data_IF_007865936615
#
_entry.id   IF_007865936615
#
_cell.length_a   1.000
_cell.length_b   1.000
_cell.length_c   1.000
_cell.angle_alpha   90.00
_cell.angle_beta   90.00
_cell.angle_gamma   90.00
#
_symmetry.space_group_name_H-M   'P 1'
#
loop_
_entity.id
_entity.type
_entity.pdbx_description
1 polymer ?
#
# COMPACT_ATOMS: atom_id res chain seq x y z
N UNK A 1 9.35 5.98 10.69
CA UNK A 1 10.08 4.20 10.58
C UNK A 1 9.15 3.35 10.07
N UNK A 2 9.40 2.35 9.01
CA UNK A 2 8.96 1.48 8.62
C UNK A 2 9.02 0.29 9.93
N UNK A 3 8.17 -0.12 10.93
CA UNK A 3 8.13 -1.13 11.68
C UNK A 3 8.32 -2.92 11.28
N UNK A 4 9.41 -2.69 10.42
CA UNK A 4 9.73 -4.32 10.02
C UNK A 4 8.88 -5.14 11.15
N UNK A 5 8.34 -6.28 10.51
CA UNK A 5 7.13 -7.01 11.52
C UNK A 5 8.17 -8.12 11.72
N UNK A 6 9.36 -8.18 12.93
CA UNK A 6 10.33 -8.54 13.46
C UNK A 6 9.65 -10.56 13.89
N UNK A 7 9.39 -11.29 13.07
CA UNK A 7 8.71 -12.10 13.17
C UNK A 7 10.14 -12.77 12.83
N UNK A 8 10.17 -14.02 14.10
CA UNK A 8 11.43 -14.95 14.61
C UNK A 8 11.16 -15.83 13.16
N UNK A 9 12.39 -15.87 13.22
CA UNK A 9 12.81 -17.15 11.45
C UNK A 9 11.96 -18.69 12.22
N UNK A 10 12.02 -18.58 13.45
CA UNK A 10 11.00 -20.16 13.85
C UNK A 10 9.85 -20.13 13.62
N UNK A 11 9.26 -18.85 12.98
CA UNK A 11 7.14 -19.19 13.00
C UNK A 11 7.20 -18.95 11.80
N UNK A 12 8.36 -18.86 10.73
CA UNK A 12 8.19 -18.91 8.99
C UNK A 12 8.59 -20.20 8.64
N UNK A 13 7.37 -20.16 7.98
CA UNK A 13 7.12 -21.48 6.88
C UNK A 13 8.21 -20.93 5.03
N UNK A 14 9.02 -22.31 5.26
CA UNK A 14 9.69 -21.87 4.41
C UNK A 14 9.11 -22.80 2.56
N UNK A 15 8.56 -21.63 1.78
CA UNK A 15 8.29 -22.19 0.66
C UNK A 15 8.62 -22.11 -0.46
N UNK A 16 8.56 -23.02 -1.74
CA UNK A 16 9.43 -22.76 -2.61
C UNK A 16 8.59 -22.22 -4.04
N UNK A 17 8.92 -20.94 -4.49
CA UNK A 17 8.42 -20.43 -5.37
C UNK A 17 9.36 -20.34 -6.77
N UNK A 18 9.00 -20.31 -7.70
CA UNK A 18 9.25 -20.20 -9.29
C UNK A 18 9.30 -18.95 -9.48
N UNK A 19 9.97 -18.42 -10.51
CA UNK A 19 10.48 -17.14 -10.74
C UNK A 19 11.23 -17.38 -12.13
N UNK A 20 11.30 -16.70 -13.22
CA UNK A 20 11.94 -16.41 -14.36
C UNK A 20 13.51 -15.82 -14.07
N UNK A 21 14.18 -16.16 -14.71
CA UNK A 21 15.54 -15.84 -13.89
C UNK A 21 15.62 -14.16 -14.23
N UNK A 22 14.93 -13.45 -15.13
CA UNK A 22 15.31 -12.10 -15.67
C UNK A 22 14.68 -11.61 -14.28
N UNK A 23 13.40 -11.77 -13.82
CA UNK A 23 12.72 -11.28 -12.72
C UNK A 23 13.18 -11.33 -11.25
N UNK A 24 13.99 -12.34 -11.00
CA UNK A 24 15.17 -12.78 -9.90
C UNK A 24 16.21 -12.12 -10.34
N UNK A 25 16.71 -11.81 -11.10
CA UNK A 25 17.77 -10.38 -11.25
C UNK A 25 17.43 -9.38 -11.15
N UNK A 26 16.74 -8.80 -11.61
CA UNK A 26 15.82 -7.32 -11.41
C UNK A 26 15.38 -7.37 -9.86
N UNK A 27 14.64 -8.20 -9.38
CA UNK A 27 14.34 -8.01 -7.74
C UNK A 27 15.68 -8.03 -6.97
N UNK A 28 16.72 -8.78 -7.38
CA UNK A 28 18.18 -8.72 -6.60
C UNK A 28 18.64 -7.06 -6.89
N UNK A 29 18.34 -6.70 -7.67
CA UNK A 29 19.09 -5.31 -8.01
C UNK A 29 18.62 -4.39 -7.44
N UNK A 30 16.65 -4.68 -7.34
CA UNK A 30 16.38 -3.15 -6.48
C UNK A 30 16.43 -3.83 -4.97
N UNK A 31 17.03 -4.76 -4.99
CA UNK A 31 16.65 -5.33 -2.95
C UNK A 31 17.81 -4.15 -2.58
N UNK A 32 19.24 -3.82 -2.72
CA UNK A 32 20.10 -3.11 -2.84
C UNK A 32 20.66 -3.84 -1.67
N UNK A 33 20.67 -3.04 -0.27
CA UNK A 33 20.65 -3.50 1.17
C UNK A 33 19.84 -4.35 1.79
N UNK A 34 18.66 -3.97 1.32
CA UNK A 34 17.52 -4.95 2.01
C UNK A 34 17.55 -6.71 2.04
N UNK A 35 18.28 -6.59 1.27
CA UNK A 35 18.18 -8.13 0.43
C UNK A 35 16.80 -8.83 -0.25
N UNK A 36 17.56 -9.60 -1.28
CA UNK A 36 16.19 -10.36 -1.95
C UNK A 36 15.53 -10.97 -1.50
N UNK A 37 15.46 -11.67 -0.08
CA UNK A 37 14.24 -12.36 0.53
C UNK A 37 13.41 -11.33 1.25
N UNK A 38 13.57 -9.99 2.20
CA UNK A 38 12.81 -9.30 2.68
C UNK A 38 12.05 -8.35 1.35
N UNK A 39 12.82 -8.29 0.16
CA UNK A 39 12.43 -7.42 -0.87
C UNK A 39 11.09 -8.42 -1.08
N UNK A 40 11.49 -9.72 -1.33
CA UNK A 40 9.88 -10.33 -2.21
C UNK A 40 9.06 -10.64 -0.67
N UNK A 41 9.40 -10.72 0.59
CA UNK A 41 8.36 -10.95 1.62
C UNK A 41 7.73 -9.27 1.79
N UNK A 42 8.17 -8.37 1.60
CA UNK A 42 7.24 -7.15 1.82
C UNK A 42 6.89 -6.97 0.28
N UNK A 43 6.99 -7.64 -1.27
CA UNK A 43 5.89 -7.33 -2.09
C UNK A 43 4.95 -8.27 -1.78
N UNK A 44 4.61 -9.18 -1.38
CA UNK A 44 3.82 -10.56 -1.15
C UNK A 44 3.10 -9.99 -0.26
N UNK A 45 3.67 -8.85 0.96
CA UNK A 45 2.70 -8.83 2.45
C UNK A 45 1.78 -7.62 1.15
N UNK A 46 2.61 -6.90 0.63
CA UNK A 46 1.74 -5.15 -0.02
C UNK A 46 0.74 -5.97 -0.53
N UNK A 47 0.88 -7.21 -1.37
CA UNK A 47 0.26 -7.45 -2.70
C UNK A 47 -1.14 -7.99 -1.60
N UNK A 48 -1.16 -8.94 -0.48
CA UNK A 48 -2.19 -9.45 0.70
C UNK A 48 -2.86 -8.73 0.66
N UNK A 49 -2.35 -7.21 1.59
CA UNK A 49 -2.63 -6.33 2.15
C UNK A 49 -3.32 -5.46 1.22
N UNK A 50 -2.89 -4.90 0.18
CA UNK A 50 -3.88 -4.75 -0.73
C UNK A 50 -5.12 -5.33 -1.43
N UNK A 51 -5.09 -6.52 -1.01
CA UNK A 51 -5.86 -7.33 -1.70
C UNK A 51 -7.41 -8.14 -0.46
N UNK A 52 -6.56 -7.95 1.18
CA UNK A 52 -7.36 -8.04 2.14
C UNK A 52 -7.91 -7.22 2.30
N UNK A 53 -9.54 -6.94 2.54
CA UNK A 53 -10.55 -5.88 3.12
C UNK A 53 -9.90 -5.13 4.30
N UNK A 54 -9.13 -5.96 4.84
CA UNK A 54 -9.03 -5.91 5.92
C UNK A 54 -7.75 -5.57 6.75
N UNK A 55 -7.02 -4.82 5.92
CA UNK A 55 -5.29 -4.05 5.80
C UNK A 55 -5.69 -2.76 5.36
N UNK A 56 -5.87 -1.38 6.16
CA UNK A 56 -6.19 -0.06 6.23
C UNK A 56 -4.48 0.14 6.18
N UNK A 57 -3.71 0.25 4.64
CA UNK A 57 -2.46 1.40 4.78
C UNK A 57 -2.75 2.23 5.60
N UNK A 58 -2.11 2.69 6.55
CA UNK A 58 -2.46 3.51 8.17
C UNK A 58 -1.60 5.00 7.24
N UNK A 59 -1.88 5.76 5.93
CA UNK A 59 -1.78 6.60 5.44
C UNK A 59 -1.77 7.82 6.32
N UNK A 60 -0.32 8.40 6.30
CA UNK A 60 -0.49 9.80 7.16
C UNK A 60 -0.61 10.76 6.16
N UNK A 61 -0.88 12.04 6.26
CA UNK A 61 -1.39 12.75 5.38
C UNK A 61 0.48 13.32 4.63
N UNK A 62 1.58 13.10 4.84
CA UNK A 62 2.81 13.34 4.16
C UNK A 62 3.38 12.08 2.97
N UNK A 63 2.19 10.60 3.33
CA UNK A 63 1.98 10.37 1.92
C UNK A 63 1.49 10.56 0.80
N UNK A 64 0.37 11.24 0.53
CA UNK A 64 -0.27 12.18 -0.33
C UNK A 64 0.76 13.55 -0.62
N UNK A 65 0.91 12.69 -2.03
CA UNK A 65 1.90 14.31 -2.60
C UNK A 65 0.92 15.36 -3.55
N UNK A 66 -0.15 14.98 -4.14
CA UNK A 66 -1.16 15.50 -4.39
C UNK A 66 -2.55 15.34 -4.70
N UNK A 67 -3.51 16.16 -4.65
CA UNK A 67 -5.13 15.73 -4.57
C UNK A 67 -5.40 16.28 -5.99
N UNK A 68 -6.35 15.74 -6.61
CA UNK A 68 -7.42 16.10 -7.51
C UNK A 68 -9.11 15.81 -6.93
N UNK A 69 -10.08 16.88 -7.24
CA UNK A 69 -11.65 16.57 -6.92
C UNK A 69 -11.92 15.44 -7.95
N UNK A 70 -12.70 14.89 -7.33
CA UNK A 70 -13.30 13.38 -7.71
C UNK A 70 -15.19 13.03 -7.29
N UNK A 71 -15.71 12.23 -7.93
CA UNK A 71 -16.93 12.00 -7.70
C UNK A 71 -17.08 10.37 -7.54
N UNK A 72 -17.30 9.71 -6.32
CA UNK A 72 -17.14 8.48 -6.36
C UNK A 72 -18.25 7.96 -7.04
N UNK A 73 -17.66 6.75 -7.78
CA UNK A 73 -18.92 5.60 -8.56
C UNK A 73 -19.28 5.20 -7.72
N UNK A 74 -18.55 4.16 -7.06
CA UNK A 74 -19.72 3.82 -5.62
C UNK A 74 -18.70 3.73 -3.88
N UNK A 75 -19.24 3.00 -3.31
CA UNK A 75 -19.11 2.98 -1.99
C UNK A 75 -17.19 3.07 -1.90
N UNK A 76 -16.76 4.20 -1.04
CA UNK A 76 -15.00 3.95 -1.25
C UNK A 76 -14.96 4.28 0.41
N UNK A 77 -13.43 4.38 1.06
CA UNK A 77 -13.58 4.61 2.38
C UNK A 77 -12.28 5.27 2.29
N UNK A 78 -12.50 7.03 2.80
CA UNK A 78 -11.38 7.82 3.01
C UNK A 78 -9.81 6.83 3.47
N UNK A 79 -8.85 6.92 3.13
CA UNK A 79 -7.85 6.23 3.50
C UNK A 79 -7.22 6.55 4.92
N UNK A 80 -7.37 8.00 4.99
CA UNK A 80 -6.65 8.82 6.28
C UNK A 80 -7.61 8.55 7.63
N UNK A 81 -8.84 8.80 7.05
CA UNK A 81 -9.68 8.76 8.48
C UNK A 81 -10.99 7.61 8.48
N UNK A 82 -10.88 6.90 7.37
CA UNK A 82 -11.39 5.47 7.18
C UNK A 82 -13.07 5.48 7.07
N UNK A 83 -13.32 7.06 7.13
CA UNK A 83 -14.54 7.55 6.64
C UNK A 83 -15.11 7.05 5.45
N UNK A 84 -16.49 6.40 5.49
CA UNK A 84 -17.51 6.26 4.46
C UNK A 84 -17.60 7.23 3.66
N UNK A 85 -17.41 6.96 1.96
CA UNK A 85 -17.61 7.85 1.01
C UNK A 85 -18.87 7.29 0.37
N UNK A 86 -20.00 7.69 -0.17
CA UNK A 86 -20.73 7.28 -0.58
C UNK A 86 -20.95 7.41 -2.45
N UNK A 87 -21.69 5.91 -3.07
CA UNK A 87 -21.76 6.45 -4.56
C UNK A 87 -22.77 7.60 -4.41
N UNK A 88 -21.70 8.29 -5.96
CA UNK A 88 -22.03 9.44 -5.85
C UNK A 88 -21.72 10.90 -5.23
N UNK A 89 -20.69 10.81 -4.26
CA UNK A 89 -20.29 11.64 -3.43
C UNK A 89 -18.98 12.36 -3.70
N UNK A 90 -19.01 13.38 -3.67
CA UNK A 90 -17.50 14.24 -3.78
C UNK A 90 -16.59 13.98 -3.08
N UNK A 91 -15.48 13.94 -3.66
CA UNK A 91 -14.20 13.43 -3.37
C UNK A 91 -13.27 13.61 -3.20
N UNK A 92 -12.03 13.50 -2.90
CA UNK A 92 -10.73 13.92 -3.01
C UNK A 92 -9.85 12.75 -3.83
N UNK A 93 -9.23 12.32 -4.52
CA UNK A 93 -8.16 11.37 -5.17
C UNK A 93 -6.99 11.79 -4.80
N UNK A 94 -6.20 11.23 -4.19
CA UNK A 94 -5.20 11.33 -3.47
C UNK A 94 -3.57 10.81 -4.30
N UNK A 95 -2.82 11.54 -4.78
CA UNK A 95 -1.63 10.99 -5.27
C UNK A 95 -0.53 10.09 -4.04
N UNK A 96 -0.51 9.04 -4.10
CA UNK A 96 0.67 8.72 -3.19
C UNK A 96 1.98 9.34 -3.29
N UNK A 97 3.17 9.40 -2.78
CA UNK A 97 4.33 8.89 -2.82
C UNK A 97 5.35 7.91 -3.76
N UNK A 98 4.27 6.74 -3.44
CA UNK A 98 4.33 5.43 -3.85
C UNK A 98 4.21 5.57 -5.82
N UNK A 99 2.89 6.23 -5.93
CA UNK A 99 2.59 6.55 -6.82
C UNK A 99 1.10 5.78 -7.00
N UNK A 100 0.27 5.46 -6.37
CA UNK A 100 -0.67 4.84 -5.98
C UNK A 100 -1.93 6.26 -6.15
N UNK A 101 -2.95 5.80 -6.58
CA UNK A 101 -4.36 6.69 -6.37
C UNK A 101 -5.56 6.50 -5.28
N UNK A 102 -5.43 7.01 -4.28
CA UNK A 102 -6.56 6.88 -3.10
C UNK A 102 -7.57 7.69 -3.00
N UNK A 103 -8.71 7.09 -2.32
CA UNK A 103 -9.65 7.95 -1.79
C UNK A 103 -9.59 8.41 -0.63
N UNK A 104 -9.81 9.65 -1.04
CA UNK A 104 -10.13 11.02 0.76
C UNK A 104 -11.09 11.60 0.32
N UNK A 105 -11.58 11.61 2.22
CA UNK A 105 -12.87 12.31 2.00
C UNK A 105 -12.50 14.36 1.78
N UNK A 106 -13.05 15.02 1.53
CA UNK A 106 -13.12 16.50 1.55
C UNK A 106 -12.40 17.47 2.39
N UNK A 107 -12.56 16.60 3.74
CA UNK A 107 -11.89 17.12 5.11
C UNK A 107 -10.89 16.74 5.35
N UNK A 108 -10.00 15.63 4.47
CA UNK A 108 -9.29 14.74 4.96
C UNK A 108 -7.71 15.65 5.60
N UNK A 109 -7.45 16.71 4.52
CA UNK A 109 -6.81 17.62 4.88
C UNK A 109 -7.08 18.63 6.14
N UNK A 110 -6.83 18.74 7.09
CA UNK A 110 -6.93 19.50 8.33
C UNK A 110 -5.94 20.58 7.41
N UNK A 111 -7.34 22.09 8.06
CA UNK A 111 -6.39 23.42 7.65
C UNK A 111 -5.20 23.67 9.02
#
# INVERSE_FOLDING_TARGET
>A
MRTLPRTSTTEMEVTSIRLERELKEQLKQLSGNQGYQALVRDILWNYVQQKSADYRPQFSNSDIRASVEAIARKEERCVLTGEVIRANEPMLLGFTTHGDLVPLSIGSFGR
#
